data_IF_890896145230
#
_entry.id   IF_890896145230
#
_cell.length_a   1.000
_cell.length_b   1.000
_cell.length_c   1.000
_cell.angle_alpha   90.00
_cell.angle_beta   90.00
_cell.angle_gamma   90.00
#
_symmetry.space_group_name_H-M   'P 1'
#
loop_
_entity.id
_entity.type
_entity.pdbx_description
1 polymer ?
#
# COMPACT_ATOMS: atom_id res chain seq x y z
N UNK A 1 -20.75 -5.64 -2.82
CA UNK A 1 -20.18 -4.52 -2.03
C UNK A 1 -18.27 -5.30 -1.98
N UNK A 2 -17.77 -4.78 -3.05
CA UNK A 2 -16.34 -4.98 -3.40
C UNK A 2 -15.44 -5.10 -1.98
N UNK A 3 -14.92 -6.02 -1.51
CA UNK A 3 -14.05 -6.39 -0.63
C UNK A 3 -13.13 -5.09 -0.28
N UNK A 4 -12.64 -4.62 0.80
CA UNK A 4 -11.85 -4.02 1.24
C UNK A 4 -11.18 -4.59 2.62
N UNK A 5 -9.90 -4.97 2.40
CA UNK A 5 -8.79 -5.48 3.55
C UNK A 5 -7.79 -4.63 4.09
N UNK A 6 -7.66 -4.37 5.09
CA UNK A 6 -6.57 -3.53 5.79
C UNK A 6 -5.92 -4.83 6.64
N UNK A 7 -4.75 -5.09 6.47
CA UNK A 7 -3.61 -5.44 6.94
C UNK A 7 -2.53 -4.57 8.01
N UNK A 8 -2.45 -4.82 9.06
CA UNK A 8 -1.58 -4.46 9.81
C UNK A 8 -0.06 -5.60 11.00
N UNK A 9 0.51 -4.98 11.57
CA UNK A 9 1.53 -5.56 12.17
C UNK A 9 2.99 -5.09 12.14
N UNK A 10 3.34 -5.63 13.42
CA UNK A 10 4.72 -4.95 13.48
C UNK A 10 5.42 -5.16 12.38
N UNK A 11 6.86 -4.19 12.61
CA UNK A 11 8.02 -4.55 11.18
C UNK A 11 8.37 -5.77 11.22
N UNK A 12 8.58 -6.25 10.02
CA UNK A 12 9.31 -7.77 9.51
C UNK A 12 7.71 -8.74 10.45
N UNK A 13 6.91 -8.36 10.45
CA UNK A 13 5.94 -9.50 10.47
C UNK A 13 5.22 -10.30 9.41
N UNK A 14 5.82 -9.91 7.91
CA UNK A 14 5.75 -10.65 6.49
C UNK A 14 4.43 -9.55 6.18
N UNK A 15 4.15 -8.41 6.35
CA UNK A 15 3.45 -8.19 5.66
C UNK A 15 3.62 -7.82 4.42
N UNK A 16 4.98 -7.68 3.64
CA UNK A 16 4.69 -7.23 2.50
C UNK A 16 5.52 -8.92 1.42
N UNK A 17 5.39 -10.11 2.27
CA UNK A 17 5.51 -11.25 2.01
C UNK A 17 3.40 -11.69 1.73
N UNK A 18 2.89 -11.56 2.21
CA UNK A 18 1.60 -11.89 2.29
C UNK A 18 1.38 -10.49 1.44
N UNK A 19 1.52 -9.54 1.09
CA UNK A 19 1.26 -9.13 -0.12
C UNK A 19 1.45 -9.05 -1.56
N UNK A 20 2.94 -9.62 -1.52
CA UNK A 20 3.45 -10.29 -2.49
C UNK A 20 2.66 -11.74 -2.89
N UNK A 21 2.39 -12.55 -1.74
CA UNK A 21 1.54 -13.87 -2.12
C UNK A 21 0.02 -13.74 -2.83
N UNK A 22 -0.56 -12.47 -2.05
CA UNK A 22 -1.73 -12.27 -2.61
C UNK A 22 -1.56 -11.51 -4.02
N UNK A 23 -1.01 -10.80 -4.44
CA UNK A 23 -0.66 -10.16 -5.80
C UNK A 23 -0.32 -11.02 -6.64
N UNK A 24 0.43 -12.18 -6.70
CA UNK A 24 1.51 -13.01 -7.35
C UNK A 24 -0.34 -14.14 -7.57
N UNK A 25 -1.66 -14.20 -6.79
CA UNK A 25 -2.55 -15.01 -6.70
C UNK A 25 -3.50 -14.18 -7.67
N UNK A 26 -3.82 -13.49 -7.35
CA UNK A 26 -4.76 -12.50 -7.79
C UNK A 26 -4.90 -11.66 -9.32
N UNK A 27 -3.40 -11.61 -9.56
CA UNK A 27 -3.33 -11.45 -10.92
C UNK A 27 -3.41 -12.50 -12.23
N UNK A 28 -3.87 -13.34 -11.63
CA UNK A 28 -3.97 -14.99 -12.71
C UNK A 28 -5.73 -14.13 -12.94
N UNK A 29 -6.74 -13.72 -12.49
CA UNK A 29 -8.20 -13.96 -12.35
C UNK A 29 -8.35 -12.39 -12.40
N UNK A 30 -7.72 -11.20 -11.79
CA UNK A 30 -7.91 -10.04 -11.50
C UNK A 30 -7.34 -9.12 -12.09
N UNK A 31 -7.88 -7.51 -12.53
CA UNK A 31 -6.95 -6.57 -13.08
C UNK A 31 -6.10 -5.62 -11.62
N UNK A 32 -5.53 -5.99 -11.76
CA UNK A 32 -4.67 -5.40 -10.44
C UNK A 32 -3.68 -4.10 -10.62
N UNK A 33 -3.81 -3.48 -9.61
CA UNK A 33 -2.82 -2.16 -9.90
C UNK A 33 -2.71 -1.68 -8.56
N UNK A 34 -1.78 -0.44 -8.41
CA UNK A 34 -0.92 -0.13 -7.13
C UNK A 34 0.26 -0.03 -6.86
N UNK A 35 0.91 -0.45 -5.96
CA UNK A 35 2.50 -0.43 -5.80
C UNK A 35 2.34 -1.03 -4.61
N UNK A 36 3.89 -1.41 -4.51
CA UNK A 36 4.75 -2.06 -3.25
C UNK A 36 5.33 -1.41 -2.72
N UNK A 37 6.21 -1.05 -1.42
CA UNK A 37 6.97 -0.45 -0.88
C UNK A 37 8.54 -1.00 -0.61
N UNK A 38 9.16 -1.76 -1.61
CA UNK A 38 10.43 -2.74 -1.09
C UNK A 38 11.34 -1.35 -0.47
N UNK A 39 11.94 -2.56 0.51
CA UNK A 39 13.03 -2.13 1.31
C UNK A 39 14.30 -2.43 0.45
N UNK A 40 15.00 -0.99 0.43
CA UNK A 40 16.81 -1.45 -0.24
C UNK A 40 17.42 -1.39 0.91
N UNK A 41 18.70 -2.37 0.16
CA UNK A 41 19.40 -2.60 1.39
C UNK A 41 20.85 -2.71 0.24
N UNK A 42 22.22 -1.92 0.90
CA UNK A 42 23.24 -2.67 0.91
C UNK A 42 24.22 -3.29 1.86
N UNK A 43 24.94 -3.88 1.86
CA UNK A 43 25.60 -4.33 2.35
C UNK A 43 24.90 -5.08 4.42
N UNK A 44 23.97 -5.54 4.00
CA UNK A 44 22.62 -6.26 4.80
C UNK A 44 22.20 -4.75 5.64
N UNK A 45 22.70 -3.87 5.67
CA UNK A 45 22.45 -2.66 6.06
C UNK A 45 20.99 -1.41 5.45
N UNK A 46 19.42 -1.62 5.82
CA UNK A 46 18.72 -0.67 5.14
C UNK A 46 19.06 1.02 4.58
N UNK A 47 18.85 0.83 3.85
CA UNK A 47 19.30 2.70 2.99
C UNK A 47 18.30 2.67 2.69
N UNK A 48 17.05 2.51 2.41
CA UNK A 48 15.65 3.50 1.97
C UNK A 48 14.80 2.53 1.55
N UNK A 49 13.90 2.86 1.05
CA UNK A 49 12.45 2.35 0.48
C UNK A 49 12.28 3.38 -0.74
N UNK A 50 11.99 2.15 -2.29
CA UNK A 50 11.49 2.23 -3.36
C UNK A 50 9.56 2.40 -2.99
N UNK A 51 9.36 3.26 -4.24
CA UNK A 51 7.80 3.03 -4.69
C UNK A 51 8.02 1.79 -6.05
N UNK A 52 7.32 0.50 -6.25
CA UNK A 52 7.19 -0.03 -7.66
C UNK A 52 5.83 -0.22 -7.72
N UNK A 53 5.60 0.14 -8.86
CA UNK A 53 3.78 -0.43 -9.63
C UNK A 53 4.00 -1.79 -9.66
N UNK A 54 2.85 -2.28 -9.25
CA UNK A 54 2.15 -3.70 -9.32
C UNK A 54 2.62 -4.00 -10.68
N UNK A 55 2.45 -3.69 -11.88
CA UNK A 55 3.12 -4.09 -13.40
C UNK A 55 4.50 -4.37 -13.53
N UNK A 56 5.27 -3.80 -12.73
CA UNK A 56 6.45 -3.73 -12.43
C UNK A 56 6.81 -1.99 -13.73
N UNK A 57 6.31 -1.47 -14.29
CA UNK A 57 6.47 -0.26 -15.20
C UNK A 57 7.29 0.90 -14.39
N UNK A 58 6.95 1.14 -13.21
CA UNK A 58 7.71 2.16 -12.61
C UNK A 58 8.16 1.75 -11.44
N UNK A 59 9.41 2.43 -10.81
CA UNK A 59 10.19 2.19 -9.66
C UNK A 59 10.91 3.43 -9.41
N UNK A 60 10.79 3.89 -8.41
CA UNK A 60 11.33 5.31 -7.72
C UNK A 60 11.87 5.49 -6.36
N UNK A 61 12.67 5.94 -5.55
CA UNK A 61 13.03 5.98 -4.43
C UNK A 61 11.94 6.73 -3.98
N UNK A 62 11.11 6.25 -2.98
CA UNK A 62 10.35 6.84 -2.04
C UNK A 62 11.33 7.83 -0.54
N UNK A 63 12.44 6.72 -0.30
CA UNK A 63 13.04 7.58 0.73
C UNK A 63 14.67 7.15 0.96
N UNK A 64 15.46 7.61 1.57
CA UNK A 64 16.58 7.34 1.16
C UNK A 64 17.60 7.94 2.80
N UNK A 65 18.34 7.22 2.98
CA UNK A 65 19.38 7.89 4.32
C UNK A 65 19.99 8.65 4.04
N UNK A 66 19.87 9.77 4.41
CA UNK A 66 20.10 11.03 4.11
C UNK A 66 22.00 11.20 4.19
N UNK A 67 21.78 11.71 2.08
CA UNK A 67 22.91 13.19 2.52
C UNK A 67 22.27 13.91 1.39
N UNK A 68 21.30 13.68 1.00
CA UNK A 68 20.27 14.51 0.29
C UNK A 68 19.15 15.45 1.47
N UNK A 69 19.17 16.91 0.91
CA UNK A 69 18.71 17.93 1.22
C UNK A 69 16.91 18.21 0.84
N UNK A 70 16.29 16.84 1.60
CA UNK A 70 14.77 17.09 1.44
C UNK A 70 14.32 17.84 2.83
N UNK A 71 12.99 18.44 2.22
CA UNK A 71 12.22 19.21 3.34
C UNK A 71 11.62 17.78 4.15
N UNK A 72 11.03 17.19 3.54
CA UNK A 72 10.97 16.35 4.63
C UNK A 72 11.90 15.03 4.94
N UNK A 73 11.43 14.29 6.08
CA UNK A 73 12.27 13.68 6.80
C UNK A 73 11.69 12.94 7.92
N UNK A 74 12.08 11.64 7.96
CA UNK A 74 11.65 10.70 9.15
C UNK A 74 12.78 9.64 9.74
N UNK A 75 13.30 10.48 10.96
CA UNK A 75 14.65 9.64 11.53
C UNK A 75 15.74 10.46 10.86
N UNK A 76 16.51 9.08 9.98
CA UNK A 76 17.69 8.96 8.97
C UNK A 76 17.23 9.49 7.62
N UNK A 77 16.29 9.08 7.17
CA UNK A 77 15.72 9.06 5.46
C UNK A 77 15.06 10.39 5.32
N UNK A 78 15.44 10.53 4.19
CA UNK A 78 15.00 11.91 3.29
C UNK A 78 14.01 10.98 3.01
N UNK A 79 12.81 11.95 2.66
CA UNK A 79 11.15 11.08 2.10
C UNK A 79 11.20 12.59 0.77
N UNK A 80 11.41 11.57 -0.67
CA UNK A 80 10.77 12.11 -2.07
C UNK A 80 9.30 12.41 -2.12
N UNK A 81 8.85 13.47 -1.62
CA UNK A 81 7.26 13.69 -1.63
C UNK A 81 6.64 14.06 -3.02
N UNK A 82 7.27 14.84 -3.59
CA UNK A 82 7.09 15.40 -4.83
C UNK A 82 7.47 14.13 -5.69
N UNK A 83 7.90 12.97 -5.98
CA UNK A 83 8.17 12.00 -6.77
C UNK A 83 7.14 11.37 -6.15
N UNK A 84 6.34 11.04 -5.43
CA UNK A 84 5.09 10.41 -4.87
C UNK A 84 3.94 11.23 -5.69
N UNK A 85 3.45 12.44 -5.38
CA UNK A 85 2.80 12.71 -5.64
C UNK A 85 2.70 12.65 -7.34
N UNK A 86 3.79 12.65 -7.63
CA UNK A 86 3.37 12.93 -9.49
C UNK A 86 3.24 10.84 -9.92
N UNK A 87 3.36 9.89 -9.09
CA UNK A 87 3.42 8.71 -9.17
C UNK A 87 1.68 8.65 -9.21
N UNK A 88 1.04 9.06 -7.87
CA UNK A 88 -0.32 9.11 -7.62
C UNK A 88 -0.93 10.15 -8.60
N UNK A 89 -0.69 11.17 -9.21
CA UNK A 89 -1.33 11.75 -10.03
C UNK A 89 -0.91 10.90 -11.44
N UNK A 90 -0.06 10.70 -12.24
CA UNK A 90 0.43 10.58 -13.44
C UNK A 90 0.46 9.07 -13.66
N UNK A 91 0.14 7.82 -12.29
CA UNK A 91 0.04 6.70 -12.65
C UNK A 91 -1.38 6.00 -11.84
N UNK A 92 -1.04 6.07 -10.77
CA UNK A 92 -2.03 5.34 -9.57
C UNK A 92 -3.88 5.91 -10.18
N UNK A 93 -3.85 7.23 -10.23
CA UNK A 93 -5.17 7.82 -10.46
C UNK A 93 -5.66 7.75 -11.94
N UNK A 94 -4.71 7.71 -12.58
CA UNK A 94 -4.95 7.34 -14.14
C UNK A 94 -4.80 5.82 -14.61
N UNK A 95 -4.45 5.17 -13.80
CA UNK A 95 -4.73 3.94 -14.15
C UNK A 95 -6.46 2.99 -13.15
N UNK A 96 -6.67 3.96 -12.09
CA UNK A 96 -8.17 3.29 -11.70
C UNK A 96 -8.82 4.37 -12.95
N UNK A 97 -9.00 5.06 -13.32
CA UNK A 97 -9.74 5.87 -14.01
C UNK A 97 -9.77 5.22 -15.03
N UNK A 98 -8.63 4.32 -15.91
CA UNK A 98 -8.90 3.31 -17.15
C UNK A 98 -9.48 2.06 -16.73
N UNK A 99 -9.67 1.91 -15.52
CA UNK A 99 -10.81 0.62 -15.42
C UNK A 99 -12.57 1.12 -15.72
N UNK A 100 -12.62 2.40 -15.97
CA UNK A 100 -13.80 2.75 -16.03
C UNK A 100 -14.56 3.19 -14.79
N UNK A 101 -15.87 2.18 -14.86
CA UNK A 101 -16.31 1.87 -13.76
C UNK A 101 -15.89 0.93 -12.62
N UNK A 102 -15.29 1.31 -12.06
CA UNK A 102 -14.94 0.15 -10.64
C UNK A 102 -15.77 -1.11 -10.53
N UNK A 103 -15.65 -2.26 -10.63
CA UNK A 103 -15.79 -3.51 -10.05
C UNK A 103 -15.06 -4.59 -9.67
N UNK A 104 -16.27 -5.70 -9.33
CA UNK A 104 -15.33 -6.64 -8.61
C UNK A 104 -14.32 -7.60 -9.11
N UNK A 105 -14.35 -7.12 -10.38
CA UNK A 105 -12.72 -7.92 -10.56
C UNK A 105 -11.26 -7.10 -10.80
N UNK A 106 -11.68 -5.94 -10.78
CA UNK A 106 -10.44 -4.54 -10.16
C UNK A 106 -10.09 -5.09 -8.79
N UNK A 107 -8.68 -5.08 -8.61
CA UNK A 107 -8.14 -5.12 -7.17
C UNK A 107 -7.09 -3.72 -7.03
N UNK A 108 -7.22 -2.37 -5.95
CA UNK A 108 -6.05 -1.80 -5.36
C UNK A 108 -5.38 -2.44 -4.75
N UNK A 109 -3.93 -2.46 -4.94
CA UNK A 109 -3.16 -2.99 -3.94
C UNK A 109 -2.20 -2.08 -3.39
N UNK A 110 -2.20 -1.30 -2.15
CA UNK A 110 -1.23 -0.38 -1.63
C UNK A 110 -0.73 -1.05 -0.19
N UNK A 111 0.56 -1.06 -0.55
CA UNK A 111 1.95 -1.17 0.55
C UNK A 111 3.29 -0.16 0.40
N UNK A 112 2.87 0.45 1.63
CA UNK A 112 2.05 0.65 2.76
C UNK A 112 1.34 1.99 3.25
N UNK A 113 0.50 1.92 3.83
CA UNK A 113 -0.43 3.21 4.09
C UNK A 113 0.78 3.79 5.81
N UNK A 114 1.61 4.15 5.83
CA UNK A 114 2.69 4.50 6.45
C UNK A 114 3.17 5.72 6.64
N UNK A 115 4.12 6.16 7.82
CA UNK A 115 4.19 7.69 8.26
C UNK A 115 5.10 8.42 7.04
N UNK A 116 5.76 7.59 6.18
CA UNK A 116 6.53 8.54 5.00
C UNK A 116 5.52 8.29 3.86
N UNK A 117 4.40 7.55 3.06
CA UNK A 117 3.59 7.86 2.52
C UNK A 117 2.86 9.39 2.57
N UNK A 118 2.72 9.22 4.20
CA UNK A 118 1.45 9.94 4.55
C UNK A 118 2.38 11.59 4.89
N UNK A 119 3.50 11.70 4.68
CA UNK A 119 3.91 12.53 4.21
C UNK A 119 3.21 14.02 2.88
N UNK A 120 2.78 12.58 1.94
CA UNK A 120 1.74 12.92 0.49
C UNK A 120 0.68 13.98 1.35
N UNK A 121 0.13 14.93 1.36
CA UNK A 121 -1.71 15.23 1.69
C UNK A 121 -2.37 14.69 0.19
N UNK A 122 -1.34 14.44 -0.83
CA UNK A 122 -2.14 14.27 -1.79
C UNK A 122 -2.69 12.98 -1.51
N UNK A 123 -1.34 11.85 -1.25
CA UNK A 123 -1.77 10.25 -1.12
C UNK A 123 -2.67 10.18 0.07
N UNK A 124 -3.42 11.22 1.27
CA UNK A 124 -4.00 11.10 2.31
C UNK A 124 -5.38 11.17 1.96
N UNK A 125 -5.64 12.44 0.55
CA UNK A 125 -6.38 12.68 0.13
C UNK A 125 -7.23 11.54 -1.31
N UNK A 126 -6.56 11.15 -1.48
CA UNK A 126 -6.11 9.42 -2.21
C UNK A 126 -7.05 8.33 -1.68
N UNK A 127 -6.27 8.18 -0.41
CA UNK A 127 -6.58 7.32 0.02
C UNK A 127 -8.19 7.05 0.93
N UNK A 128 -8.81 8.54 1.05
CA UNK A 128 -9.85 8.93 1.86
C UNK A 128 -11.35 9.05 0.81
N UNK A 129 -10.83 8.93 -0.46
CA UNK A 129 -11.44 9.07 -1.59
C UNK A 129 -12.15 7.83 -1.97
N UNK A 130 -10.32 6.94 -2.77
CA UNK A 130 -10.97 5.58 -2.87
C UNK A 130 -11.66 4.52 -2.39
N UNK A 131 -11.09 4.74 -0.98
CA UNK A 131 -11.96 3.65 -0.05
C UNK A 131 -13.49 4.19 0.12
N UNK A 132 -14.43 4.91 -0.60
CA UNK A 132 -15.16 5.40 -0.45
C UNK A 132 -15.78 4.46 -2.29
N UNK A 133 -14.92 4.53 -3.26
CA UNK A 133 -15.85 3.78 -4.13
C UNK A 133 -16.18 2.19 -4.21
N UNK A 134 -16.79 1.40 -4.65
CA UNK A 134 -16.75 0.28 -4.34
C UNK A 134 -16.12 -0.55 -5.42
N UNK A 135 -15.03 -0.50 -5.19
CA UNK A 135 -13.87 -1.12 -5.51
C UNK A 135 -13.43 -2.06 -4.75
N UNK A 136 -12.70 -3.61 -4.89
CA UNK A 136 -11.69 -3.80 -3.95
C UNK A 136 -10.57 -3.88 -3.76
N UNK A 137 -10.09 -3.56 -2.46
CA UNK A 137 -9.27 -2.59 -1.61
C UNK A 137 -7.72 -3.74 -1.13
N UNK A 138 -6.94 -3.95 -1.10
CA UNK A 138 -5.73 -4.88 -0.45
C UNK A 138 -4.94 -4.23 0.18
N UNK A 139 -4.96 -3.14 1.22
CA UNK A 139 -3.40 -2.34 1.52
C UNK A 139 -3.04 -3.43 2.98
N UNK A 140 -1.68 -2.71 3.05
CA UNK A 140 -1.24 -2.69 4.52
C UNK A 140 -1.17 -1.36 5.42
N UNK A 141 -1.48 -1.40 6.44
CA UNK A 141 -1.30 -0.49 7.88
C UNK A 141 -0.05 0.06 8.48
N UNK A 142 0.33 0.65 8.92
CA UNK A 142 1.63 0.96 9.87
C UNK A 142 1.16 0.21 11.19
N UNK A 143 1.22 -0.56 12.03
CA UNK A 143 0.44 -1.07 13.51
C UNK A 143 0.69 0.01 14.55
N UNK A 144 1.66 1.11 15.19
CA UNK A 144 1.37 2.13 15.71
C UNK A 144 1.37 3.34 15.00
N UNK A 145 0.73 3.69 13.54
CA UNK A 145 1.10 4.52 12.95
C UNK A 145 -0.21 5.79 13.28
N UNK A 146 0.55 7.09 14.26
CA UNK A 146 -0.04 7.73 14.66
C UNK A 146 -0.62 8.92 13.72
N UNK A 147 -1.68 9.01 13.05
CA UNK A 147 -2.34 9.34 12.19
C UNK A 147 -3.77 9.19 12.14
N UNK A 148 -4.99 10.55 11.74
CA UNK A 148 -6.25 10.25 11.33
C UNK A 148 -6.57 9.68 10.05
N UNK A 149 -6.16 9.31 9.34
CA UNK A 149 -6.52 8.09 8.09
C UNK A 149 -6.36 6.74 9.49
N UNK A 150 -6.15 6.37 10.10
CA UNK A 150 -6.06 5.02 10.46
C UNK A 150 -7.53 4.87 11.54
N UNK A 151 -7.87 6.14 12.36
CA UNK A 151 -9.01 5.87 12.62
C UNK A 151 -10.29 5.79 12.15
N UNK A 152 -10.29 7.01 10.70
CA UNK A 152 -11.06 7.16 9.61
C UNK A 152 -11.05 5.35 8.49
N UNK A 153 -10.16 4.59 8.74
CA UNK A 153 -10.22 3.53 7.75
C UNK A 153 -10.83 2.37 8.78
N UNK A 154 -10.47 2.30 9.99
CA UNK A 154 -10.85 1.61 10.90
C UNK A 154 -12.54 1.86 10.81
N UNK A 155 -12.67 2.91 11.46
CA UNK A 155 -14.53 3.07 11.24
C UNK A 155 -15.24 3.01 9.86
N UNK A 156 -14.42 2.82 8.96
CA UNK A 156 -15.18 2.21 7.84
C UNK A 156 -16.13 0.91 7.81
N UNK A 157 -17.43 0.91 8.12
CA UNK A 157 -18.35 -0.02 7.89
C UNK A 157 -17.75 -1.36 7.30
N UNK A 158 -17.01 -1.24 6.01
CA UNK A 158 -16.97 -2.41 5.37
C UNK A 158 -15.78 -2.83 5.03
N UNK A 159 -14.53 -2.53 6.03
CA UNK A 159 -13.44 -2.60 6.48
C UNK A 159 -13.14 -3.94 7.17
N UNK A 160 -12.70 -5.34 6.53
CA UNK A 160 -12.06 -6.46 6.69
C UNK A 160 -10.62 -6.47 7.21
N UNK A 161 -10.34 -6.07 8.40
CA UNK A 161 -9.12 -5.81 9.43
C UNK A 161 -8.57 -7.23 9.67
N UNK A 162 -7.26 -7.30 9.59
CA UNK A 162 -6.14 -8.70 10.09
C UNK A 162 -5.08 -8.07 10.43
N UNK A 163 -4.42 -8.41 11.92
CA UNK A 163 -3.16 -8.13 12.21
C UNK A 163 -2.64 -9.77 11.90
N UNK A 164 -1.17 -9.30 11.36
CA UNK A 164 -0.57 -10.39 10.77
C UNK A 164 0.97 -10.40 11.39
N UNK A 165 1.27 -12.01 11.68
CA UNK A 165 2.53 -12.32 12.44
C UNK A 165 2.86 -13.32 11.30
N UNK A 166 4.15 -13.91 11.42
CA UNK A 166 5.00 -14.89 10.16
C UNK A 166 4.10 -16.20 10.74
N UNK A 167 3.91 -16.41 11.51
CA UNK A 167 3.25 -17.86 11.86
C UNK A 167 1.47 -18.05 11.57
N UNK A 168 0.84 -17.05 11.04
CA UNK A 168 -0.38 -16.84 10.44
C UNK A 168 -0.83 -16.27 9.08
N UNK A 169 0.50 -16.20 8.57
CA UNK A 169 0.53 -15.44 7.28
C UNK A 169 -0.40 -16.23 5.82
N UNK A 170 -0.51 -17.60 6.55
CA UNK A 170 -0.92 -18.56 5.33
C UNK A 170 -2.57 -18.44 5.83
N UNK A 171 -2.55 -18.53 6.85
CA UNK A 171 -4.01 -18.57 7.42
C UNK A 171 -4.92 -17.45 7.16
N UNK A 172 -4.44 -16.24 7.24
CA UNK A 172 -4.63 -14.61 6.80
C UNK A 172 -5.11 -14.62 5.38
N UNK A 173 -3.84 -15.06 4.48
CA UNK A 173 -3.78 -15.54 3.17
C UNK A 173 -5.16 -15.84 2.56
N UNK A 174 -5.52 -17.19 3.29
CA UNK A 174 -6.78 -17.99 2.25
C UNK A 174 -7.91 -17.29 3.19
N UNK A 175 -8.02 -16.25 4.40
CA UNK A 175 -9.17 -15.76 4.70
C UNK A 175 -9.30 -14.97 3.81
N UNK A 176 -8.51 -14.12 3.64
CA UNK A 176 -8.46 -12.70 2.54
C UNK A 176 -9.03 -13.54 1.42
N UNK A 177 -8.69 -14.58 0.32
CA UNK A 177 -9.05 -14.97 -0.89
C UNK A 177 -10.59 -15.46 -0.52
N UNK A 178 -11.28 -16.18 0.49
CA UNK A 178 -12.65 -16.34 0.71
C UNK A 178 -13.07 -15.24 0.65
N UNK A 179 -12.55 -13.92 0.78
CA UNK A 179 -13.62 -12.45 0.49
C UNK A 179 -14.05 -11.88 -0.69
N UNK A 180 -13.29 -12.83 -1.69
CA UNK A 180 -13.10 -12.22 -3.15
C UNK A 180 -14.32 -13.80 -3.53
N UNK A 181 -14.17 -14.76 -3.00
CA UNK A 181 -14.97 -15.77 -4.01
C UNK A 181 -16.46 -15.77 -3.61
#
# INVERSE_FOLDING_TARGET
MSPKILISGPPRSGKSTLMKMLTDYFRKDYSIVGFLTPEIRKNNKRIGFDIKSIDSTIRFPLARKATIVDTHRLGDYSVFVEKFNNFIEEYLENKIRDFGTPNESHILFIDEIGKMELFSNRFEIFIRNIFRLDMSIIATIGKNLSHSIRSYLMNLPEICFFETSIDIQRDIFNEIVKNFS
#
